data_IF_434072246971
#
_entry.id   IF_434072246971
#
_cell.length_a   1.000
_cell.length_b   1.000
_cell.length_c   1.000
_cell.angle_alpha   90.00
_cell.angle_beta   90.00
_cell.angle_gamma   90.00
#
_symmetry.space_group_name_H-M   'P 1'
#
loop_
_entity.id
_entity.type
_entity.pdbx_description
1 polymer ?
#
# COMPACT_ATOMS: atom_id res chain seq x y z
N UNK A 1 10.89 -5.91 11.07
CA UNK A 1 9.79 -6.60 12.03
C UNK A 1 8.49 -6.42 11.01
N UNK A 2 7.29 -7.71 11.35
CA UNK A 2 6.11 -7.56 10.77
C UNK A 2 5.14 -7.40 11.83
N UNK A 3 3.50 -6.46 11.44
CA UNK A 3 2.97 -6.22 12.97
C UNK A 3 2.48 -8.12 12.81
N UNK A 4 2.18 -9.03 11.86
CA UNK A 4 1.88 -10.00 12.03
C UNK A 4 2.72 -10.96 12.60
N UNK A 5 3.72 -10.60 13.46
CA UNK A 5 4.65 -11.75 14.23
C UNK A 5 4.35 -11.84 15.41
N UNK A 6 4.75 -12.59 16.35
CA UNK A 6 4.34 -12.93 17.53
C UNK A 6 5.30 -12.21 18.37
N UNK A 7 6.60 -11.82 17.83
CA UNK A 7 7.46 -11.11 18.56
C UNK A 7 7.18 -9.26 18.41
N UNK A 8 6.28 -8.77 17.23
CA UNK A 8 5.75 -7.58 17.45
C UNK A 8 4.52 -7.42 18.59
N UNK A 9 3.58 -8.66 18.30
CA UNK A 9 2.42 -8.57 18.86
C UNK A 9 2.75 -8.23 20.75
N UNK A 10 3.64 -9.94 20.76
CA UNK A 10 3.64 -9.63 22.51
C UNK A 10 4.98 -9.45 23.16
N UNK A 11 5.74 -8.39 22.47
CA UNK A 11 6.84 -8.11 22.92
C UNK A 11 6.68 -6.79 22.50
N UNK A 12 7.20 -6.19 21.18
CA UNK A 12 7.46 -4.84 20.98
C UNK A 12 5.96 -3.86 20.98
N UNK A 13 5.23 -4.57 20.78
CA UNK A 13 3.81 -3.66 21.04
C UNK A 13 3.55 -3.64 22.55
N UNK A 14 3.86 -4.06 23.04
CA UNK A 14 2.84 -4.14 24.55
C UNK A 14 4.02 -3.12 24.97
N UNK A 15 5.19 -3.46 25.58
CA UNK A 15 6.63 -2.43 25.60
C UNK A 15 6.71 -1.00 25.28
N UNK A 16 6.41 -0.68 24.11
CA UNK A 16 6.20 0.58 23.41
C UNK A 16 5.02 1.32 23.84
N UNK A 17 3.72 0.62 24.20
CA UNK A 17 2.58 0.63 24.59
C UNK A 17 2.42 1.56 25.97
N UNK A 18 2.91 1.05 26.56
CA UNK A 18 3.60 0.99 27.95
C UNK A 18 4.58 2.02 28.27
N UNK A 19 5.43 1.85 27.91
CA UNK A 19 6.22 3.40 27.58
C UNK A 19 5.66 4.45 27.46
N UNK A 20 4.82 4.54 26.52
CA UNK A 20 4.50 5.80 25.69
C UNK A 20 3.36 6.54 26.46
N UNK A 21 2.47 5.33 27.25
CA UNK A 21 1.66 5.90 28.37
C UNK A 21 1.67 5.96 29.68
N UNK A 22 3.23 5.72 30.35
CA UNK A 22 3.88 6.15 31.43
C UNK A 22 4.81 7.29 30.90
N UNK A 23 5.01 7.71 29.99
CA UNK A 23 5.97 9.25 30.25
C UNK A 23 4.89 10.56 29.96
N UNK A 24 5.54 11.71 30.48
CA UNK A 24 5.26 12.57 29.80
C UNK A 24 4.90 12.78 28.47
N UNK A 25 3.55 14.38 28.02
CA UNK A 25 3.46 14.65 26.82
C UNK A 25 4.57 14.93 25.91
N UNK A 26 5.51 15.77 26.66
CA UNK A 26 6.79 15.97 25.97
C UNK A 26 7.70 15.20 25.46
N UNK A 27 8.06 14.09 25.97
CA UNK A 27 8.89 12.66 25.78
C UNK A 27 7.98 11.56 25.08
N UNK A 28 6.62 11.88 24.52
CA UNK A 28 6.02 11.38 24.32
C UNK A 28 6.98 10.45 22.54
N UNK A 29 7.04 11.85 21.76
CA UNK A 29 7.82 11.97 20.37
C UNK A 29 9.16 11.13 20.35
N UNK A 30 9.65 11.18 21.46
CA UNK A 30 11.26 10.77 21.75
C UNK A 30 10.66 9.08 21.74
N UNK A 31 9.80 8.89 22.57
CA UNK A 31 9.62 7.03 22.45
C UNK A 31 8.78 6.38 21.53
N UNK A 32 8.19 7.39 20.90
CA UNK A 32 8.01 6.91 19.01
C UNK A 32 9.05 6.77 18.28
N UNK A 33 10.14 8.03 18.26
CA UNK A 33 11.28 8.14 17.47
C UNK A 33 11.90 6.52 17.73
N UNK A 34 12.68 6.73 19.05
CA UNK A 34 13.05 5.65 18.95
C UNK A 34 12.67 4.02 18.96
N UNK A 35 11.58 4.03 19.58
CA UNK A 35 10.22 2.27 19.09
C UNK A 35 10.97 2.16 17.00
N UNK A 36 10.47 3.38 16.26
CA UNK A 36 10.14 3.69 15.07
C UNK A 36 11.84 2.85 14.52
N UNK A 37 12.70 3.21 15.32
CA UNK A 37 13.96 3.04 14.98
C UNK A 37 14.65 1.68 15.21
N UNK A 38 14.25 1.25 16.38
CA UNK A 38 14.50 -0.01 16.48
C UNK A 38 13.81 -0.99 15.88
N UNK A 39 12.33 -0.64 15.48
CA UNK A 39 11.43 -1.23 14.92
C UNK A 39 11.89 -1.52 12.86
N UNK A 40 12.46 -0.58 12.53
CA UNK A 40 13.38 -0.25 11.19
C UNK A 40 14.80 -1.07 11.18
N UNK A 41 15.73 -0.82 12.37
CA UNK A 41 17.04 -1.51 12.37
C UNK A 41 16.48 -3.16 12.60
N UNK A 42 15.38 -3.99 13.57
CA UNK A 42 15.35 -5.23 13.15
C UNK A 42 15.08 -5.95 11.45
N UNK A 43 14.82 -4.94 11.07
CA UNK A 43 14.73 -5.73 9.74
C UNK A 43 15.73 -5.63 8.68
N UNK A 44 16.30 -3.87 9.24
CA UNK A 44 17.83 -3.11 7.91
C UNK A 44 18.72 -2.48 8.58
N UNK A 45 19.50 -3.07 9.56
CA UNK A 45 20.27 -2.55 10.35
C UNK A 45 21.79 -2.00 9.47
N UNK A 46 21.68 -2.02 8.44
CA UNK A 46 22.34 -1.25 7.65
C UNK A 46 21.62 0.22 7.45
N UNK A 47 20.76 0.14 6.37
CA UNK A 47 19.70 0.84 5.88
C UNK A 47 19.43 1.94 6.89
N UNK A 48 19.06 1.59 8.09
CA UNK A 48 18.42 2.79 9.16
C UNK A 48 19.53 3.87 8.98
N UNK A 49 20.76 3.93 8.88
CA UNK A 49 22.03 4.66 8.54
C UNK A 49 21.65 5.81 7.19
N UNK A 50 20.81 5.03 6.15
CA UNK A 50 20.23 5.91 4.74
C UNK A 50 19.22 6.74 5.48
N UNK A 51 18.47 6.08 6.20
CA UNK A 51 17.20 6.75 6.52
C UNK A 51 17.47 7.61 7.56
N UNK A 52 18.11 7.81 8.11
CA UNK A 52 18.54 8.85 9.53
C UNK A 52 19.24 9.83 8.34
N UNK A 53 20.36 9.73 7.73
CA UNK A 53 21.02 10.80 6.15
C UNK A 53 19.88 11.61 5.80
N UNK A 54 18.60 10.59 5.06
CA UNK A 54 17.79 11.28 4.35
C UNK A 54 16.43 12.12 5.28
N UNK A 55 16.37 11.57 6.62
CA UNK A 55 15.91 12.38 7.73
C UNK A 55 16.34 14.16 8.24
N UNK A 56 17.75 13.71 8.54
CA UNK A 56 18.96 15.00 8.16
C UNK A 56 18.93 16.21 7.13
N UNK A 57 19.43 15.33 6.26
CA UNK A 57 19.00 15.99 4.72
C UNK A 57 17.93 16.71 4.89
N UNK A 58 16.66 16.06 4.34
CA UNK A 58 15.35 16.36 4.31
C UNK A 58 14.83 17.72 5.29
N UNK A 59 15.37 17.54 6.47
CA UNK A 59 15.49 18.47 7.55
C UNK A 59 15.93 19.74 7.43
N UNK A 60 17.32 20.03 6.91
CA UNK A 60 17.80 21.24 6.54
C UNK A 60 17.36 21.34 5.48
N UNK A 61 17.37 21.13 4.43
CA UNK A 61 16.77 21.58 2.91
C UNK A 61 15.08 22.46 3.06
N UNK A 62 14.44 22.00 4.22
CA UNK A 62 12.92 22.42 4.49
C UNK A 62 13.48 23.56 5.18
N UNK A 63 14.37 23.77 6.07
CA UNK A 63 14.59 25.15 6.84
C UNK A 63 15.21 25.74 5.72
N UNK A 64 16.11 25.43 4.93
CA UNK A 64 16.79 26.30 3.78
C UNK A 64 15.86 26.68 2.93
N UNK A 65 14.85 26.29 2.51
CA UNK A 65 13.42 26.63 1.72
C UNK A 65 12.88 27.54 2.21
N UNK A 66 12.86 27.54 4.09
CA UNK A 66 11.92 28.17 4.56
C UNK A 66 12.74 29.68 4.78
N UNK A 67 13.60 29.56 5.28
CA UNK A 67 14.69 31.09 5.58
C UNK A 67 15.12 32.02 4.48
N UNK A 68 15.24 31.41 3.07
CA UNK A 68 15.81 31.55 2.14
C UNK A 68 14.68 32.59 1.45
N UNK A 69 15.18 33.91 1.52
CA UNK A 69 14.60 35.17 0.33
C UNK A 69 14.47 34.88 -0.82
N UNK A 70 13.60 35.42 -1.73
CA UNK A 70 13.37 35.32 -2.95
C UNK A 70 13.05 33.87 -3.70
N UNK A 71 12.00 33.52 -4.32
CA UNK A 71 11.17 32.49 -5.04
C UNK A 71 12.11 31.80 -6.02
N UNK A 72 12.96 32.97 -6.92
CA UNK A 72 14.52 31.86 -7.29
C UNK A 72 15.23 31.33 -6.65
N UNK A 73 15.29 31.38 -5.73
CA UNK A 73 16.18 30.74 -4.76
C UNK A 73 15.76 29.67 -4.15
N UNK A 74 14.84 29.86 -3.55
CA UNK A 74 13.76 28.66 -2.69
C UNK A 74 13.66 27.61 -3.91
N UNK A 75 13.26 27.98 -5.36
CA UNK A 75 13.01 27.02 -6.17
C UNK A 75 14.55 26.31 -6.80
N UNK A 76 15.89 27.10 -6.65
CA UNK A 76 16.86 26.23 -6.94
C UNK A 76 16.72 24.68 -5.45
N UNK A 77 16.83 25.42 -4.26
CA UNK A 77 16.92 24.39 -3.37
C UNK A 77 15.48 22.90 -3.69
N UNK A 78 14.23 23.93 -3.55
CA UNK A 78 13.60 22.86 -4.15
C UNK A 78 13.90 21.93 -5.53
N UNK A 79 14.15 22.30 -6.24
CA UNK A 79 15.14 21.42 -7.34
C UNK A 79 15.74 20.38 -6.62
N UNK A 80 16.81 21.05 -6.15
CA UNK A 80 18.06 20.40 -5.46
C UNK A 80 17.46 19.70 -4.85
N UNK A 81 16.82 19.40 -3.74
CA UNK A 81 16.61 18.58 -2.88
C UNK A 81 15.41 17.45 -3.27
N UNK A 82 14.36 17.65 -4.55
CA UNK A 82 13.92 16.73 -5.26
C UNK A 82 14.72 15.91 -6.37
N UNK A 83 15.64 16.13 -6.79
CA UNK A 83 16.59 15.49 -7.78
C UNK A 83 17.79 14.51 -6.81
N UNK A 84 17.98 14.95 -5.33
CA UNK A 84 19.19 14.23 -4.61
C UNK A 84 18.04 13.09 -4.35
N UNK A 85 16.76 13.63 -3.87
CA UNK A 85 15.76 12.01 -2.98
C UNK A 85 15.48 11.34 -4.15
N UNK A 86 15.24 11.94 -5.52
CA UNK A 86 14.82 11.15 -6.83
C UNK A 86 15.83 10.18 -7.19
N UNK A 87 17.61 10.85 -6.84
CA UNK A 87 18.40 10.27 -7.44
C UNK A 87 18.55 8.90 -6.26
N UNK A 88 18.35 9.26 -5.09
CA UNK A 88 19.06 7.99 -3.92
C UNK A 88 17.87 7.06 -4.21
N UNK A 89 16.75 7.59 -4.70
CA UNK A 89 15.53 6.51 -4.86
C UNK A 89 15.67 5.93 -5.99
N UNK A 90 16.30 6.00 -6.89
CA UNK A 90 16.39 6.01 -8.33
C UNK A 90 17.73 4.81 -8.38
N UNK A 91 18.86 4.97 -7.66
CA UNK A 91 19.75 4.38 -7.29
C UNK A 91 19.43 2.77 -6.57
N UNK A 92 19.07 2.88 -5.86
CA UNK A 92 18.59 1.74 -5.09
C UNK A 92 17.73 0.83 -5.98
N UNK A 93 16.82 1.63 -6.53
CA UNK A 93 15.47 0.57 -7.03
C UNK A 93 15.65 0.36 -8.54
N UNK A 94 16.11 1.22 -9.65
CA UNK A 94 16.29 1.03 -10.71
C UNK A 94 17.85 0.66 -11.35
N UNK A 95 19.02 1.25 -10.59
CA UNK A 95 20.46 0.84 -10.90
C UNK A 95 20.57 -0.84 -11.41
N UNK A 96 19.56 -1.99 -11.08
CA UNK A 96 19.96 -3.19 -11.65
C UNK A 96 18.93 -3.28 -12.74
N UNK A 97 17.46 -2.83 -13.17
CA UNK A 97 17.08 -2.55 -13.77
C UNK A 97 17.57 -2.04 -15.09
N UNK A 98 18.13 -0.73 -15.00
CA UNK A 98 18.90 -0.28 -15.75
C UNK A 98 19.89 -0.42 -16.40
N UNK A 99 21.10 -1.47 -15.75
CA UNK A 99 22.18 -2.29 -16.70
C UNK A 99 21.69 -3.24 -17.00
N UNK A 100 20.85 -4.25 -16.21
CA UNK A 100 20.40 -5.50 -17.08
C UNK A 100 19.52 -4.95 -18.31
N UNK A 101 19.10 -3.80 -18.57
CA UNK A 101 18.80 -3.57 -20.14
C UNK A 101 19.68 -3.18 -20.90
N UNK A 102 20.78 -2.05 -20.29
CA UNK A 102 21.72 -1.63 -20.94
C UNK A 102 22.81 -3.01 -21.28
N UNK A 103 22.68 -4.07 -20.63
CA UNK A 103 23.47 -5.21 -21.09
C UNK A 103 22.69 -6.25 -21.77
N UNK A 104 21.58 -6.10 -22.15
CA UNK A 104 20.49 -6.54 -23.70
C UNK A 104 20.72 -5.59 -25.02
N UNK A 105 21.44 -4.46 -24.72
CA UNK A 105 21.54 -3.55 -25.78
C UNK A 105 22.95 -3.58 -26.22
N UNK A 106 24.00 -3.66 -25.34
CA UNK A 106 25.04 -3.28 -25.61
C UNK A 106 26.00 -4.67 -26.45
N UNK A 107 27.28 -4.24 -27.19
CA UNK A 107 27.64 -5.39 -27.31
C UNK A 107 28.78 -5.78 -26.25
N UNK A 108 28.74 -4.98 -25.34
CA UNK A 108 30.18 -5.61 -23.61
C UNK A 108 28.85 -5.85 -22.82
N UNK A 109 29.36 -6.25 -21.64
CA UNK A 109 28.79 -6.60 -20.52
C UNK A 109 29.51 -5.78 -19.41
N UNK A 110 28.35 -5.23 -19.00
CA UNK A 110 28.73 -4.21 -17.71
C UNK A 110 28.66 -4.75 -16.26
N UNK A 111 29.51 -4.91 -15.76
CA UNK A 111 29.65 -6.14 -14.34
C UNK A 111 28.41 -5.15 -13.57
N UNK A 112 27.55 -5.31 -12.62
CA UNK A 112 26.94 -5.05 -11.65
C UNK A 112 26.62 -6.00 -10.71
N UNK A 113 26.43 -5.66 -9.44
CA UNK A 113 26.43 -6.15 -8.24
C UNK A 113 24.88 -6.03 -7.89
N UNK A 114 23.53 -6.78 -7.58
CA UNK A 114 22.27 -6.62 -6.90
C UNK A 114 21.91 -5.75 -5.83
N UNK A 115 21.59 -4.64 -5.55
CA UNK A 115 21.70 -4.14 -4.36
C UNK A 115 19.94 -4.34 -4.11
N UNK A 116 20.22 -4.68 -3.10
CA UNK A 116 19.00 -5.30 -2.11
C UNK A 116 18.32 -3.77 -2.09
N UNK A 117 17.14 -3.68 -2.14
CA UNK A 117 15.92 -2.48 -1.95
C UNK A 117 16.09 -2.24 -0.35
N UNK A 118 16.18 -0.98 0.57
CA UNK A 118 15.70 -0.55 1.27
C UNK A 118 14.17 -0.91 1.91
N UNK A 119 13.83 -1.67 3.04
CA UNK A 119 12.76 -1.43 2.96
C UNK A 119 12.05 0.09 3.23
N UNK A 120 10.91 -0.13 3.10
CA UNK A 120 10.19 1.48 3.11
C UNK A 120 11.12 2.50 2.20
N UNK A 121 11.93 2.66 1.49
CA UNK A 121 12.81 3.60 0.98
C UNK A 121 11.70 4.43 0.05
N UNK A 122 10.54 3.85 -0.83
CA UNK A 122 9.70 4.19 -1.68
C UNK A 122 8.73 5.40 -0.70
N UNK A 123 8.49 4.85 0.60
CA UNK A 123 7.93 6.03 1.44
C UNK A 123 7.96 7.22 1.76
N UNK A 124 9.19 6.68 2.31
CA UNK A 124 10.31 8.09 3.30
C UNK A 124 10.27 8.51 2.36
N UNK A 125 10.58 8.22 0.78
CA UNK A 125 11.11 9.62 -0.24
C UNK A 125 10.00 10.26 -0.29
N UNK A 126 8.53 9.58 -0.62
CA UNK A 126 7.62 10.44 -0.62
C UNK A 126 6.84 11.33 0.36
N UNK A 127 6.72 10.81 2.02
CA UNK A 127 6.68 11.69 2.62
C UNK A 127 7.81 12.73 2.76
N UNK A 128 8.94 12.78 2.51
CA UNK A 128 10.03 13.82 2.40
C UNK A 128 9.97 14.58 1.62
N UNK A 129 9.73 14.04 0.65
CA UNK A 129 9.10 14.87 -1.01
C UNK A 129 7.98 15.86 -0.86
N UNK A 130 6.94 15.27 -0.57
CA UNK A 130 5.41 16.17 0.10
C UNK A 130 5.58 16.75 1.18
N UNK A 131 6.68 16.98 1.93
CA UNK A 131 6.71 17.92 2.92
C UNK A 131 7.25 18.77 2.51
N UNK A 132 8.61 18.62 1.45
CA UNK A 132 9.67 20.00 1.06
C UNK A 132 9.16 20.99 0.09
N UNK A 133 7.77 19.85 -0.72
CA UNK A 133 6.79 20.41 -1.57
C UNK A 133 5.92 21.42 -1.11
N UNK A 134 5.07 21.09 0.14
CA UNK A 134 4.23 21.63 1.08
C UNK A 134 4.82 22.80 1.55
N UNK A 135 5.94 22.90 1.85
CA UNK A 135 6.54 23.85 2.78
C UNK A 135 6.93 25.09 1.58
N UNK A 136 7.78 24.44 0.55
CA UNK A 136 7.96 25.49 -0.61
C UNK A 136 6.44 26.67 -1.25
N UNK A 137 5.45 25.20 -1.11
CA UNK A 137 4.33 26.12 -1.62
C UNK A 137 3.32 27.05 -0.35
N UNK A 138 3.83 27.09 0.83
CA UNK A 138 3.39 27.72 1.96
C UNK A 138 2.28 27.14 2.76
N UNK A 139 2.07 25.35 2.22
CA UNK A 139 0.90 24.72 2.60
C UNK A 139 1.22 24.36 3.96
N UNK A 140 2.33 24.10 4.53
CA UNK A 140 2.71 23.96 6.08
C UNK A 140 3.52 24.58 6.12
N UNK A 141 3.94 24.70 7.91
CA UNK A 141 4.89 25.40 8.48
C UNK A 141 6.10 24.27 8.54
N UNK A 142 7.32 24.99 8.54
CA UNK A 142 8.93 24.21 8.40
C UNK A 142 8.99 23.75 10.19
N UNK A 143 9.27 22.63 9.96
CA UNK A 143 9.53 22.02 11.07
C UNK A 143 10.77 22.36 11.93
N UNK A 144 10.64 23.10 12.82
CA UNK A 144 11.88 22.94 13.60
C UNK A 144 12.51 22.22 14.47
N UNK A 145 11.82 21.08 15.15
CA UNK A 145 11.96 19.91 16.23
C UNK A 145 11.98 18.94 15.19
N UNK A 146 13.45 18.33 15.18
CA UNK A 146 13.79 17.67 14.71
C UNK A 146 13.89 16.03 15.11
N UNK A 147 13.51 15.95 16.42
CA UNK A 147 12.56 15.08 16.99
C UNK A 147 11.37 14.53 16.44
N UNK A 148 10.27 15.66 16.27
CA UNK A 148 8.48 15.55 15.86
C UNK A 148 9.16 15.42 14.21
N UNK A 149 10.28 15.60 13.65
CA UNK A 149 10.29 15.63 12.12
C UNK A 149 10.95 14.02 12.15
N UNK A 150 11.61 14.07 12.56
CA UNK A 150 12.36 12.02 12.74
C UNK A 150 10.91 11.28 13.00
N UNK A 151 10.07 11.52 14.24
CA UNK A 151 9.31 11.00 14.41
C UNK A 151 8.12 10.44 13.34
N UNK A 152 7.97 12.39 13.02
CA UNK A 152 7.10 11.93 11.06
C UNK A 152 7.64 11.06 9.99
N UNK A 153 8.98 10.76 9.72
CA UNK A 153 9.61 9.65 8.84
C UNK A 153 9.88 8.65 9.17
N UNK A 154 9.87 8.78 10.46
CA UNK A 154 10.25 7.28 10.78
C UNK A 154 9.02 6.34 11.55
N UNK A 155 7.98 6.86 11.93
CA UNK A 155 6.95 6.06 12.18
C UNK A 155 6.50 5.00 11.90
N UNK A 156 6.59 4.47 12.97
CA UNK A 156 6.48 2.17 12.78
C UNK A 156 4.96 2.14 11.73
N UNK A 157 3.55 2.88 12.63
CA UNK A 157 2.71 2.32 11.54
C UNK A 157 2.52 2.64 10.62
N UNK A 158 3.01 3.80 10.01
CA UNK A 158 2.93 3.75 8.68
C UNK A 158 4.27 4.00 7.23
N UNK A 159 5.50 3.50 7.73
CA UNK A 159 6.99 3.24 7.55
C UNK A 159 6.84 2.41 6.31
N UNK A 160 6.14 1.18 6.68
CA UNK A 160 6.78 0.26 5.63
C UNK A 160 5.26 0.06 4.71
N UNK A 161 4.26 0.32 4.80
CA UNK A 161 3.22 -0.17 4.15
C UNK A 161 1.78 0.37 4.31
N UNK A 162 1.80 1.22 5.73
CA UNK A 162 0.64 2.03 6.03
C UNK A 162 0.07 3.27 4.93
N UNK A 163 -0.62 3.63 5.34
CA UNK A 163 -1.08 5.21 4.10
C UNK A 163 0.29 5.82 4.50
N UNK A 164 0.25 6.21 2.80
CA UNK A 164 1.36 7.93 2.61
C UNK A 164 0.79 8.77 3.22
N UNK A 165 1.57 8.52 4.66
CA UNK A 165 0.71 10.08 5.45
C UNK A 165 1.60 11.63 4.90
N UNK A 166 1.02 12.96 4.45
CA UNK A 166 1.40 13.34 3.98
C UNK A 166 1.84 14.67 5.40
N UNK A 167 2.50 15.38 5.60
CA UNK A 167 3.16 16.20 6.46
C UNK A 167 2.12 16.85 7.01
N UNK A 168 1.19 17.64 6.17
CA UNK A 168 0.03 18.33 6.48
C UNK A 168 -1.18 17.86 7.49
N UNK A 169 -1.00 16.07 7.28
CA UNK A 169 -2.25 15.64 8.05
C UNK A 169 -1.67 15.27 9.67
N UNK A 170 -0.57 15.53 9.41
CA UNK A 170 -0.13 15.29 11.45
C UNK A 170 0.71 16.15 11.41
N UNK A 171 1.03 16.99 11.11
CA UNK A 171 1.30 18.80 11.66
C UNK A 171 1.04 19.23 12.88
N UNK A 172 -0.10 19.75 13.10
CA UNK A 172 -0.68 19.51 14.45
C UNK A 172 -0.41 18.83 15.30
N UNK A 173 -1.35 17.29 14.75
CA UNK A 173 -1.09 15.84 15.65
C UNK A 173 0.27 15.76 16.53
N UNK A 174 1.13 16.18 15.84
CA UNK A 174 2.52 15.71 16.82
C UNK A 174 2.74 16.44 17.55
N UNK A 175 1.88 17.87 17.63
CA UNK A 175 2.22 18.35 18.40
C UNK A 175 1.23 18.30 19.71
N UNK A 176 -0.29 18.33 19.54
CA UNK A 176 -1.78 18.38 20.26
C UNK A 176 -2.65 17.33 20.07
N UNK A 177 -1.95 16.23 19.83
CA UNK A 177 -2.72 15.22 19.34
C UNK A 177 -3.15 14.63 21.18
N UNK A 178 -4.57 14.05 21.34
CA UNK A 178 -5.26 13.58 22.49
C UNK A 178 -5.11 12.15 22.83
N UNK A 179 -4.89 11.49 23.76
CA UNK A 179 -5.37 10.36 23.75
C UNK A 179 -6.34 9.87 24.42
N UNK A 180 -7.08 8.97 23.79
CA UNK A 180 -8.42 8.93 25.37
C UNK A 180 -8.44 7.34 25.06
N UNK A 181 -9.13 6.67 25.75
CA UNK A 181 -9.32 5.06 26.20
C UNK A 181 -10.08 4.38 24.86
N UNK A 182 -11.61 5.39 24.12
CA UNK A 182 -12.49 5.46 23.71
C UNK A 182 -11.46 4.91 21.96
N UNK A 183 -10.47 5.99 21.76
CA UNK A 183 -9.56 5.95 20.70
C UNK A 183 -8.81 4.45 20.40
N UNK A 184 -8.32 4.61 22.07
CA UNK A 184 -7.48 3.13 22.15
C UNK A 184 -8.32 1.90 21.46
N UNK A 185 -9.61 1.73 22.49
CA UNK A 185 -10.23 0.65 22.22
C UNK A 185 -10.76 0.39 20.48
N UNK A 186 -10.96 1.35 19.55
CA UNK A 186 -11.54 1.70 18.64
C UNK A 186 -10.33 1.34 17.97
N UNK A 187 -8.81 1.83 18.08
CA UNK A 187 -7.64 1.44 17.22
C UNK A 187 -7.23 -0.33 17.45
N UNK A 188 -7.49 0.01 18.78
CA UNK A 188 -7.38 -2.16 18.99
C UNK A 188 -8.16 -2.95 17.82
N UNK A 189 -9.24 -2.34 17.70
CA UNK A 189 -10.55 -3.31 17.26
C UNK A 189 -10.13 -3.19 15.45
N UNK A 190 -10.04 -1.90 14.92
CA UNK A 190 -8.88 -2.09 13.75
C UNK A 190 -7.91 -2.80 13.89
N UNK A 191 -6.73 -2.57 14.08
CA UNK A 191 -5.74 -3.65 14.22
C UNK A 191 -5.97 -5.45 14.48
N UNK A 192 -7.13 -5.50 15.19
CA UNK A 192 -7.63 -6.62 15.16
C UNK A 192 -7.92 -7.63 14.35
N UNK A 193 -8.64 -6.75 13.14
CA UNK A 193 -9.65 -6.58 12.17
C UNK A 193 -8.93 -6.33 10.95
N UNK A 194 -7.76 -5.89 10.73
CA UNK A 194 -6.57 -5.78 10.26
C UNK A 194 -5.56 -7.08 10.32
N UNK A 195 -5.36 -7.78 11.50
CA UNK A 195 -4.40 -8.63 11.35
C UNK A 195 -5.63 -10.07 11.10
N UNK A 196 -7.03 -10.40 11.44
CA UNK A 196 -7.81 -10.99 10.92
C UNK A 196 -7.49 -11.25 9.58
N UNK A 197 -7.87 -9.94 8.68
CA UNK A 197 -7.50 -10.06 7.15
C UNK A 197 -6.48 -10.65 6.46
N UNK A 198 -5.38 -10.22 7.50
CA UNK A 198 -4.11 -10.75 6.79
C UNK A 198 -3.92 -12.20 7.28
N UNK A 199 -4.40 -12.40 8.71
CA UNK A 199 -3.81 -14.06 9.34
C UNK A 199 -5.07 -15.10 8.31
N UNK A 200 -6.20 -14.42 8.86
CA UNK A 200 -7.55 -15.75 8.40
C UNK A 200 -7.44 -15.63 6.52
N UNK A 201 -7.44 -14.39 5.81
CA UNK A 201 -7.64 -14.36 4.87
C UNK A 201 -6.95 -14.64 4.04
N UNK A 202 -5.48 -13.55 3.76
CA UNK A 202 -4.53 -13.23 2.57
C UNK A 202 -3.72 -14.67 2.97
N UNK A 203 -3.11 -15.09 4.44
CA UNK A 203 -2.56 -15.95 4.02
C UNK A 203 -2.80 -17.22 3.27
N UNK A 204 -4.15 -17.53 3.78
CA UNK A 204 -4.39 -18.90 3.47
C UNK A 204 -5.26 -18.94 2.14
N UNK A 205 -5.71 -17.46 1.49
CA UNK A 205 -5.79 -17.49 0.13
C UNK A 205 -4.40 -17.60 -0.27
N UNK A 206 -3.87 -17.08 -0.37
CA UNK A 206 -2.09 -16.68 -0.76
C UNK A 206 -1.47 -18.08 -1.24
N UNK A 207 -1.45 -18.94 -0.18
CA UNK A 207 -1.23 -20.02 0.07
C UNK A 207 -2.03 -21.09 -1.48
N UNK A 208 -3.20 -21.05 -1.45
CA UNK A 208 -3.87 -21.78 -2.69
C UNK A 208 -3.57 -20.70 -4.31
N UNK A 209 -3.24 -19.35 -4.29
CA UNK A 209 -2.55 -19.27 -5.40
C UNK A 209 -1.16 -19.80 -5.73
N UNK A 210 -0.26 -19.41 -4.48
CA UNK A 210 1.11 -20.02 -4.73
C UNK A 210 1.11 -21.64 -5.17
N UNK A 211 -0.58 -22.58 -4.63
CA UNK A 211 0.12 -23.35 -5.02
C UNK A 211 -0.71 -24.15 -7.05
N UNK A 212 -1.66 -23.05 -7.66
CA UNK A 212 -1.96 -23.05 -8.65
C UNK A 212 -0.46 -22.05 -9.43
N UNK A 213 -0.12 -21.46 -8.70
CA UNK A 213 0.95 -21.11 -9.48
C UNK A 213 2.26 -21.90 -9.78
N UNK A 214 2.00 -23.05 -9.17
CA UNK A 214 3.16 -24.20 -9.24
C UNK A 214 3.15 -25.31 -10.01
N UNK A 215 1.57 -25.08 -10.84
CA UNK A 215 1.18 -26.78 -11.59
C UNK A 215 1.72 -26.25 -13.40
N UNK A 216 2.40 -27.30 -13.25
CA UNK A 216 2.69 -27.48 -14.94
C UNK A 216 1.61 -28.02 -15.85
N UNK A 217 1.10 -26.45 -16.11
CA UNK A 217 -0.64 -26.28 -16.71
C UNK A 217 -1.21 -26.57 -16.43
N UNK A 218 -2.73 -25.54 -16.53
CA UNK A 218 -3.69 -25.54 -15.73
C UNK A 218 -5.12 -25.57 -16.68
N UNK A 219 -6.21 -25.74 -16.03
CA UNK A 219 -7.40 -25.42 -17.11
C UNK A 219 -8.02 -23.53 -17.08
N UNK A 220 -8.83 -23.44 -17.97
CA UNK A 220 -9.48 -22.05 -17.86
C UNK A 220 -10.11 -21.77 -16.76
N UNK A 221 -11.17 -22.65 -15.56
CA UNK A 221 -10.79 -22.73 -14.43
C UNK A 221 -10.21 -22.29 -13.40
N UNK A 222 -8.85 -23.25 -13.64
CA UNK A 222 -8.05 -22.65 -12.78
C UNK A 222 -7.39 -21.69 -13.00
N UNK A 223 -6.94 -21.20 -13.73
CA UNK A 223 -6.47 -20.11 -14.65
C UNK A 223 -7.11 -18.72 -13.78
N UNK A 224 -8.68 -19.07 -13.93
CA UNK A 224 -9.04 -18.11 -13.15
C UNK A 224 -9.67 -18.24 -12.00
N UNK A 225 -9.65 -19.01 -11.26
CA UNK A 225 -9.23 -19.57 -9.53
C UNK A 225 -8.10 -18.68 -9.24
N UNK A 226 -6.92 -19.09 -9.92
CA UNK A 226 -5.39 -18.51 -9.40
C UNK A 226 -5.71 -16.99 -9.55
N UNK A 227 -6.24 -16.39 -10.55
CA UNK A 227 -6.45 -14.92 -10.40
C UNK A 227 -7.01 -14.61 -9.53
N UNK A 228 -7.89 -15.25 -9.23
CA UNK A 228 -9.50 -14.81 -7.84
C UNK A 228 -8.54 -14.95 -6.85
N UNK A 229 -7.37 -16.27 -6.67
CA UNK A 229 -6.89 -16.32 -5.44
C UNK A 229 -6.18 -14.90 -4.86
N UNK A 230 -5.19 -14.75 -5.98
CA UNK A 230 -4.28 -13.37 -6.09
C UNK A 230 -4.93 -12.11 -5.59
N UNK A 231 -6.10 -11.78 -6.48
CA UNK A 231 -6.96 -11.00 -6.46
C UNK A 231 -7.61 -10.53 -5.05
N UNK A 232 -7.81 -11.28 -4.16
CA UNK A 232 -8.05 -11.10 -2.57
C UNK A 232 -7.33 -11.59 -1.76
N UNK A 233 -6.12 -12.16 -1.95
CA UNK A 233 -4.80 -12.13 -1.10
C UNK A 233 -4.38 -10.50 -1.31
N UNK A 234 -4.15 -10.10 -2.59
CA UNK A 234 -3.18 -8.61 -2.73
C UNK A 234 -4.63 -7.63 -1.74
N UNK A 235 -5.32 -7.71 -1.89
CA UNK A 235 -6.48 -7.01 -0.91
C UNK A 235 -6.21 -6.72 0.54
N UNK A 236 -6.73 -8.33 0.82
CA UNK A 236 -6.74 -8.29 2.26
C UNK A 236 -5.32 -8.52 2.89
N UNK A 237 -4.51 -8.81 2.22
CA UNK A 237 -2.54 -8.67 2.76
C UNK A 237 -1.91 -7.18 3.09
N UNK A 238 -3.06 -6.13 1.97
CA UNK A 238 -2.39 -4.50 1.92
C UNK A 238 -3.77 -3.79 2.78
N UNK A 239 -4.77 -4.32 2.87
CA UNK A 239 -6.00 -3.34 3.48
C UNK A 239 -5.75 -3.71 5.16
N UNK A 240 -5.51 -4.84 5.20
CA UNK A 240 -5.45 -5.80 6.60
C UNK A 240 -3.98 -4.90 7.32
N UNK A 241 -3.23 -4.71 6.06
CA UNK A 241 -1.94 -4.01 6.90
C UNK A 241 -2.09 -2.76 7.41
N UNK A 242 -2.84 -2.00 6.06
CA UNK A 242 -3.33 -0.36 5.99
C UNK A 242 -4.25 -0.47 7.71
N UNK A 243 -5.45 -1.14 7.52
CA UNK A 243 -6.20 -1.21 8.69
C UNK A 243 -5.34 -1.31 10.45
N UNK A 244 -4.27 -2.52 10.09
CA UNK A 244 -3.65 -2.60 11.47
C UNK A 244 -2.76 -1.77 11.55
N UNK A 245 -2.44 -0.67 10.51
CA UNK A 245 -1.49 0.60 11.12
C UNK A 245 -2.06 1.72 10.76
N UNK A 246 -3.62 2.13 10.74
CA UNK A 246 -4.75 2.91 11.35
C UNK A 246 -4.97 2.90 12.56
N UNK A 247 -4.86 1.48 12.99
CA UNK A 247 -5.68 0.96 14.36
C UNK A 247 -4.51 1.44 15.49
N UNK A 248 -3.22 0.78 14.70
CA UNK A 248 -2.07 1.49 15.88
C UNK A 248 -1.96 3.01 15.74
N UNK A 249 -2.31 3.94 14.78
CA UNK A 249 -2.01 5.29 14.82
C UNK A 249 -3.13 5.77 15.64
N UNK A 250 -4.42 5.47 16.01
CA UNK A 250 -5.78 5.70 17.03
C UNK A 250 -5.02 5.42 18.35
N UNK A 251 -4.18 4.47 18.55
CA UNK A 251 -3.75 3.49 19.94
C UNK A 251 -2.69 4.66 19.99
N UNK A 252 -2.03 5.28 19.92
CA UNK A 252 -1.23 6.55 20.17
C UNK A 252 -1.78 8.07 19.83
N UNK A 253 -2.91 7.80 19.38
CA UNK A 253 -3.89 9.36 19.30
C UNK A 253 -3.70 10.01 18.02
N UNK A 254 -2.76 9.55 17.07
CA UNK A 254 -2.53 9.95 15.51
C UNK A 254 -4.54 9.44 14.76
N UNK A 255 -4.73 10.48 13.56
CA UNK A 255 -5.74 9.83 12.79
C UNK A 255 -5.22 9.98 11.82
N UNK A 256 -5.24 8.61 11.20
CA UNK A 256 -4.41 8.61 9.76
C UNK A 256 -5.35 8.46 8.75
N UNK A 257 -5.24 8.64 7.42
CA UNK A 257 -6.19 8.05 6.14
C UNK A 257 -6.41 6.55 5.95
N UNK A 258 -7.90 6.62 5.81
CA UNK A 258 -8.04 5.15 5.10
C UNK A 258 -7.69 5.15 4.00
N UNK A 259 -7.22 3.70 3.44
CA UNK A 259 -5.94 4.02 2.58
C UNK A 259 -7.19 2.70 1.61
N UNK A 260 -8.18 2.35 1.83
CA UNK A 260 -9.04 1.38 0.92
C UNK A 260 -10.37 1.36 1.58
N UNK A 261 -11.51 1.54 0.15
CA UNK A 261 -13.26 1.15 0.63
C UNK A 261 -13.75 0.48 -0.08
N UNK A 262 -13.47 -0.86 0.41
CA UNK A 262 -14.41 -1.55 -0.70
C UNK A 262 -13.84 -1.51 -2.16
N UNK A 263 -12.70 -2.00 -2.78
CA UNK A 263 -12.58 -1.28 -4.18
C UNK A 263 -13.56 -2.40 -4.89
N UNK A 264 -13.44 -4.01 -4.73
CA UNK A 264 -14.11 -4.58 -5.53
C UNK A 264 -15.67 -4.77 -6.18
N UNK A 265 -16.42 -3.62 -5.60
CA UNK A 265 -17.32 -3.23 -6.12
C UNK A 265 -18.15 -1.83 -6.56
N UNK A 266 -16.60 -1.77 -6.97
CA UNK A 266 -16.43 -0.47 -7.92
C UNK A 266 -17.24 -0.59 -9.23
N UNK A 267 -18.00 0.21 -9.65
CA UNK A 267 -18.92 0.39 -11.07
C UNK A 267 -17.53 1.00 -12.59
N UNK A 268 -16.73 1.22 -11.61
CA UNK A 268 -15.72 1.66 -12.99
C UNK A 268 -14.39 1.48 -12.68
N UNK A 269 -13.09 1.27 -13.54
CA UNK A 269 -11.66 1.73 -12.82
C UNK A 269 -11.47 2.50 -12.66
N UNK A 270 -11.70 4.00 -13.17
CA UNK A 270 -11.76 4.92 -12.28
C UNK A 270 -12.83 4.68 -11.02
N UNK A 271 -13.28 4.55 -10.35
CA UNK A 271 -13.99 4.50 -9.31
C UNK A 271 -13.24 3.48 -8.27
N UNK A 272 -12.91 2.27 -8.57
CA UNK A 272 -11.56 1.68 -7.96
C UNK A 272 -10.13 2.19 -8.00
N UNK A 273 -9.95 2.74 -8.80
CA UNK A 273 -8.63 3.47 -8.03
C UNK A 273 -9.22 4.91 -7.02
N UNK A 274 -10.44 5.44 -7.02
CA UNK A 274 -10.59 6.07 -6.00
C UNK A 274 -10.86 5.17 -4.75
N UNK A 275 -10.90 3.84 -4.40
CA UNK A 275 -11.26 3.35 -3.58
C UNK A 275 -10.43 2.46 -3.23
N UNK A 276 -9.06 2.16 -4.17
CA UNK A 276 -8.05 1.47 -3.79
C UNK A 276 -6.28 2.08 -4.14
N UNK A 277 -5.86 2.20 -2.44
CA UNK A 277 -4.72 2.59 -2.08
C UNK A 277 -4.49 4.24 -2.20
N UNK A 278 -5.45 4.56 -1.75
CA UNK A 278 -6.32 6.27 -1.95
C UNK A 278 -4.99 7.24 -1.27
N UNK A 279 -4.25 6.66 -0.42
CA UNK A 279 -3.17 8.10 -0.48
C UNK A 279 -1.82 7.90 -1.15
N UNK A 280 -1.72 6.68 -1.98
CA UNK A 280 -0.86 6.64 -3.58
C UNK A 280 -1.82 7.74 -4.27
N UNK A 281 -2.65 7.64 -4.21
CA UNK A 281 -3.64 7.98 -5.35
C UNK A 281 -3.80 9.86 -5.04
N UNK A 282 -4.04 9.90 -4.05
CA UNK A 282 -4.02 11.56 -3.26
C UNK A 282 -2.57 12.34 -3.62
N UNK A 283 -1.43 11.15 -3.14
CA UNK A 283 0.13 12.14 -3.34
C UNK A 283 0.37 11.98 -4.51
N UNK A 284 -0.11 10.75 -5.86
CA UNK A 284 0.22 11.31 -7.30
C UNK A 284 -0.83 12.50 -7.66
N UNK A 285 -1.58 12.24 -7.76
CA UNK A 285 -2.83 14.05 -8.02
C UNK A 285 -2.10 15.00 -7.55
N UNK A 286 -1.51 15.58 -5.81
CA UNK A 286 -1.34 16.38 -5.79
C UNK A 286 0.08 17.07 -5.95
N UNK A 287 1.02 15.82 -6.19
CA UNK A 287 2.30 16.48 -6.25
C UNK A 287 2.69 16.05 -7.68
N UNK A 288 2.34 15.57 -8.64
CA UNK A 288 2.56 14.92 -10.08
C UNK A 288 0.83 15.46 -10.98
N UNK A 289 -0.06 15.26 -11.04
CA UNK A 289 -0.93 15.26 -11.94
C UNK A 289 -1.70 17.12 -11.90
N UNK A 290 -1.65 17.37 -10.93
CA UNK A 290 -2.47 18.95 -10.71
C UNK A 290 -0.82 19.86 -11.19
N UNK A 291 0.41 19.52 -10.74
CA UNK A 291 1.27 20.46 -11.52
C UNK A 291 1.34 19.88 -13.17
N UNK A 292 1.34 19.29 -13.65
CA UNK A 292 1.30 18.92 -14.79
C UNK A 292 0.34 19.68 -15.86
N UNK A 293 -0.95 20.23 -15.20
CA UNK A 293 -1.79 21.14 -15.31
C UNK A 293 -3.22 20.24 -15.13
N UNK A 294 -3.04 18.96 -14.53
CA UNK A 294 -4.37 18.18 -14.31
C UNK A 294 -5.58 18.15 -15.71
N UNK A 295 -6.59 18.19 -15.15
CA UNK A 295 -7.64 18.28 -16.14
C UNK A 295 -8.02 19.76 -16.75
N UNK A 296 -7.10 20.71 -16.07
CA UNK A 296 -8.01 21.92 -17.03
C UNK A 296 -6.85 22.85 -18.21
N UNK A 297 -6.49 21.44 -18.95
CA UNK A 297 -5.51 21.52 -19.97
C UNK A 297 -6.71 20.78 -21.43
N UNK A 298 -5.45 21.31 -22.44
CA UNK A 298 -5.90 20.75 -23.99
C UNK A 298 -5.99 19.09 -23.90
N UNK A 299 -7.61 18.51 -24.52
CA UNK A 299 -6.86 17.33 -24.51
C UNK A 299 -6.11 16.22 -24.91
N UNK A 300 -4.99 16.52 -25.84
CA UNK A 300 -4.12 15.79 -25.79
C UNK A 300 -3.01 16.00 -24.28
N UNK A 301 -3.35 16.88 -24.30
CA UNK A 301 -2.21 17.53 -23.29
C UNK A 301 -2.67 16.66 -22.00
N UNK A 302 -3.99 16.65 -21.31
CA UNK A 302 -4.28 15.62 -20.24
C UNK A 302 -4.41 14.47 -20.99
N UNK A 303 -4.44 13.76 -21.62
CA UNK A 303 -4.49 12.09 -22.18
C UNK A 303 -3.00 11.85 -21.76
N UNK A 304 -1.81 13.23 -21.93
CA UNK A 304 -0.41 12.39 -21.71
C UNK A 304 -0.21 13.01 -20.42
N UNK A 305 -0.53 13.90 -19.61
CA UNK A 305 -0.85 13.55 -18.14
C UNK A 305 -1.23 12.45 -17.29
N UNK A 306 -2.52 12.05 -17.98
CA UNK A 306 -2.72 10.79 -17.54
C UNK A 306 -1.57 9.55 -17.80
N UNK A 307 -1.01 9.31 -18.92
CA UNK A 307 0.00 8.28 -19.20
C UNK A 307 1.04 8.67 -18.16
N UNK A 308 1.51 9.56 -18.05
CA UNK A 308 2.68 10.03 -17.51
C UNK A 308 2.53 9.75 -16.07
N UNK A 309 1.15 9.91 -15.58
CA UNK A 309 1.24 9.49 -13.91
C UNK A 309 1.18 8.08 -13.77
N UNK A 310 0.42 7.38 -14.92
CA UNK A 310 0.09 5.86 -14.84
C UNK A 310 1.58 5.67 -14.81
N UNK A 311 2.28 5.86 -16.08
CA UNK A 311 3.93 5.38 -16.16
C UNK A 311 4.58 5.48 -14.89
N UNK A 312 4.54 6.27 -13.80
CA UNK A 312 5.47 6.79 -12.79
C UNK A 312 4.99 5.71 -12.05
N UNK A 313 3.36 5.65 -11.75
CA UNK A 313 2.64 4.53 -10.59
C UNK A 313 3.35 3.48 -11.15
N UNK A 314 3.65 3.02 -12.68
CA UNK A 314 4.18 1.41 -12.40
C UNK A 314 5.20 1.16 -11.66
N UNK A 315 6.08 2.37 -12.84
CA UNK A 315 7.62 2.21 -12.06
C UNK A 315 7.38 2.69 -10.49
N UNK A 316 6.71 3.29 -9.65
CA UNK A 316 6.62 3.22 -8.22
C UNK A 316 6.68 2.08 -7.69
N UNK A 317 5.65 0.93 -7.75
CA UNK A 317 5.34 -0.12 -7.68
C UNK A 317 6.49 -1.34 -7.77
N UNK A 318 7.24 -1.07 -9.21
CA UNK A 318 8.73 -1.73 -9.44
C UNK A 318 9.41 -1.60 -10.87
N UNK A 319 11.12 -2.08 -10.79
CA UNK A 319 12.02 -1.79 -11.90
C UNK A 319 11.56 -3.82 -12.35
N UNK A 320 10.14 -3.56 -13.11
CA UNK A 320 10.24 -4.68 -14.07
C UNK A 320 9.32 -3.87 -15.26
N UNK A 321 9.56 -4.37 -16.29
CA UNK A 321 8.54 -4.21 -17.91
C UNK A 321 7.34 -4.73 -17.20
N UNK A 322 6.66 -5.44 -16.79
CA UNK A 322 5.40 -5.54 -16.08
C UNK A 322 4.99 -4.25 -15.57
N UNK A 323 5.40 -3.99 -14.27
CA UNK A 323 4.61 -2.91 -13.71
C UNK A 323 4.43 -1.32 -14.91
N UNK A 324 5.54 -1.09 -15.88
CA UNK A 324 5.58 -0.30 -16.89
C UNK A 324 3.94 -0.61 -17.45
N UNK A 325 4.18 -1.87 -18.27
CA UNK A 325 3.20 -2.19 -19.08
C UNK A 325 1.97 -2.34 -18.16
N UNK A 326 1.51 -2.67 -16.94
CA UNK A 326 0.71 -2.42 -15.78
C UNK A 326 0.44 -1.13 -15.37
N UNK A 327 0.74 -0.28 -15.35
CA UNK A 327 0.56 1.24 -15.18
C UNK A 327 0.42 1.72 -16.70
N UNK A 328 0.52 1.35 -18.09
CA UNK A 328 0.14 1.96 -19.42
C UNK A 328 -1.55 1.24 -19.39
N UNK A 329 -1.47 0.09 -19.26
CA UNK A 329 -2.64 -0.40 -18.92
C UNK A 329 -3.83 0.32 -18.50
N UNK A 330 -3.23 0.31 -17.57
CA UNK A 330 -4.58 1.42 -16.27
C UNK A 330 -4.55 2.82 -17.35
N UNK A 331 -3.73 3.66 -17.60
CA UNK A 331 -3.46 4.82 -18.24
C UNK A 331 -4.64 4.67 -18.90
N UNK A 332 -4.46 3.91 -20.24
CA UNK A 332 -5.07 3.85 -21.43
C UNK A 332 -7.06 3.61 -20.61
N UNK A 333 -6.77 2.40 -19.85
CA UNK A 333 -8.30 1.82 -20.00
C UNK A 333 -9.28 3.65 -18.91
N UNK A 334 -8.23 3.94 -18.44
CA UNK A 334 -8.69 5.60 -17.71
C UNK A 334 -9.21 6.46 -18.61
N UNK A 335 -8.13 6.54 -19.65
CA UNK A 335 -8.44 7.44 -20.79
C UNK A 335 -9.73 6.88 -21.90
N UNK A 336 -9.61 5.72 -22.17
CA UNK A 336 -10.58 5.26 -22.78
C UNK A 336 -12.35 5.44 -21.97
N UNK A 337 -12.55 5.09 -20.05
CA UNK A 337 -13.53 5.21 -19.39
C UNK A 337 -13.64 6.99 -19.68
N UNK A 338 -12.98 7.52 -19.61
CA UNK A 338 -13.07 9.28 -19.51
C UNK A 338 -13.86 9.70 -20.88
N UNK A 339 -13.78 9.18 -22.37
CA UNK A 339 -13.54 9.91 -23.37
C UNK A 339 -14.55 8.79 -24.32
N UNK A 340 -14.90 7.64 -24.21
CA UNK A 340 -15.58 6.92 -24.81
C UNK A 340 -16.95 5.70 -23.70
N UNK A 341 -15.82 4.95 -23.15
CA UNK A 341 -16.91 4.23 -22.65
C UNK A 341 -17.94 4.38 -21.19
N UNK A 342 -17.39 5.42 -20.16
CA UNK A 342 -17.72 5.87 -19.29
C UNK A 342 -19.25 6.17 -19.18
N UNK A 343 -19.89 6.43 -20.36
CA UNK A 343 -21.42 7.00 -20.79
C UNK A 343 -22.10 6.06 -21.11
N UNK A 344 -21.36 5.19 -21.59
CA UNK A 344 -22.26 3.50 -22.37
C UNK A 344 -22.43 2.83 -20.51
N UNK A 345 -20.68 2.59 -20.14
CA UNK A 345 -21.14 1.62 -18.34
C UNK A 345 -22.03 2.51 -17.73
N UNK A 346 -22.00 3.56 -17.39
CA UNK A 346 -22.92 4.27 -16.74
C UNK A 346 -24.71 3.62 -17.17
N UNK A 347 -25.24 3.33 -18.19
CA UNK A 347 -26.16 3.36 -18.36
C UNK A 347 -26.80 1.95 -18.41
N UNK A 348 -25.50 0.52 -18.15
CA UNK A 348 -25.33 -0.80 -17.50
C UNK A 348 -26.32 -0.86 -16.62
N UNK A 349 -26.46 -2.20 -15.91
CA UNK A 349 -27.25 -2.51 -14.69
C UNK A 349 -25.68 -2.31 -14.06
N UNK A 350 -25.92 -2.05 -12.55
CA UNK A 350 -24.98 -1.96 -11.75
C UNK A 350 -24.11 -3.73 -11.80
N UNK A 351 -24.37 -4.62 -11.54
CA UNK A 351 -24.25 -6.02 -11.64
C UNK A 351 -23.00 -6.22 -12.91
N UNK A 352 -23.44 -5.62 -14.47
CA UNK A 352 -22.75 -5.30 -15.33
C UNK A 352 -21.74 -4.31 -14.97
N UNK A 353 -21.70 -3.31 -14.42
CA UNK A 353 -20.59 -2.47 -14.59
C UNK A 353 -19.50 -3.28 -13.21
N UNK A 354 -19.79 -3.72 -12.23
CA UNK A 354 -18.78 -4.66 -11.59
C UNK A 354 -18.31 -5.28 -12.10
N UNK A 355 -18.82 -6.47 -12.89
CA UNK A 355 -18.26 -7.88 -13.32
C UNK A 355 -16.99 -6.54 -14.63
N UNK A 356 -17.54 -5.83 -15.48
CA UNK A 356 -16.80 -5.36 -16.55
C UNK A 356 -15.34 -5.01 -15.56
N UNK A 357 -15.39 -3.89 -14.58
CA UNK A 357 -14.32 -3.62 -13.86
C UNK A 357 -13.41 -4.87 -12.52
N UNK A 358 -14.08 -5.81 -12.42
CA UNK A 358 -13.51 -6.48 -12.14
C UNK A 358 -12.84 -7.77 -13.29
N UNK A 359 -12.94 -8.23 -14.05
CA UNK A 359 -12.26 -8.69 -15.21
C UNK A 359 -11.25 -7.66 -15.29
N UNK A 360 -11.21 -6.61 -15.97
CA UNK A 360 -9.90 -5.89 -15.78
C UNK A 360 -9.15 -5.71 -14.65
N UNK A 361 -9.63 -5.47 -13.88
CA UNK A 361 -8.67 -5.40 -12.45
C UNK A 361 -7.80 -6.53 -12.62
N UNK A 362 -8.72 -8.00 -12.93
CA UNK A 362 -7.75 -9.31 -12.60
C UNK A 362 -6.70 -9.26 -13.78
N UNK A 363 -7.45 -9.54 -14.78
CA UNK A 363 -6.67 -9.09 -16.05
C UNK A 363 -5.19 -8.30 -15.44
N UNK A 364 -5.26 -7.14 -14.72
CA UNK A 364 -3.94 -5.81 -14.23
C UNK A 364 -3.18 -6.29 -13.17
N UNK A 365 -4.19 -7.61 -12.60
CA UNK A 365 -3.21 -8.10 -11.37
C UNK A 365 -2.42 -9.77 -12.41
N UNK A 366 -3.45 -9.77 -12.77
CA UNK A 366 -1.91 -10.85 -13.92
C UNK A 366 -0.62 -10.66 -14.46
N UNK A 367 -0.65 -9.10 -14.77
CA UNK A 367 0.31 -8.17 -15.00
C UNK A 367 1.41 -7.91 -13.93
N UNK A 368 0.55 -8.13 -13.32
CA UNK A 368 1.12 -7.64 -12.01
C UNK A 368 2.17 -8.50 -11.00
N UNK A 369 1.38 -9.51 -10.83
CA UNK A 369 1.92 -10.55 -10.08
C UNK A 369 2.84 -11.63 -11.14
N UNK A 370 2.81 -11.31 -11.87
CA UNK A 370 3.60 -12.42 -12.96
C UNK A 370 4.89 -11.93 -12.89
N UNK A 371 6.34 -12.52 -12.88
CA UNK A 371 7.62 -12.28 -13.04
C UNK A 371 8.15 -12.24 -13.99
N UNK A 372 7.12 -12.33 -15.16
CA UNK A 372 7.86 -11.67 -16.41
C UNK A 372 6.50 -11.34 -17.78
N UNK A 373 6.46 -10.56 -18.54
CA UNK A 373 5.82 -9.95 -19.45
C UNK A 373 5.03 -11.15 -20.11
N UNK A 374 5.60 -12.24 -21.03
CA UNK A 374 5.54 -13.31 -21.65
C UNK A 374 4.81 -14.93 -20.10
N UNK A 375 5.22 -14.31 -19.11
CA UNK A 375 4.40 -15.49 -18.18
C UNK A 375 2.97 -14.83 -17.91
N UNK A 376 2.89 -13.34 -17.82
CA UNK A 376 1.61 -12.64 -17.73
C UNK A 376 1.09 -13.07 -18.55
N UNK A 377 1.45 -12.86 -20.18
CA UNK A 377 0.58 -13.48 -21.54
C UNK A 377 0.22 -14.76 -21.46
N UNK A 378 1.14 -15.70 -21.45
CA UNK A 378 0.79 -17.11 -21.05
C UNK A 378 -0.29 -17.46 -19.92
N UNK A 379 -0.50 -17.11 -18.55
CA UNK A 379 -1.60 -17.00 -17.98
C UNK A 379 -2.69 -16.74 -18.88
N UNK A 380 -2.81 -15.16 -18.98
CA UNK A 380 -3.78 -14.61 -19.73
C UNK A 380 -4.34 -15.17 -20.92
N UNK A 381 -3.41 -16.06 -21.71
CA UNK A 381 -3.90 -17.23 -22.63
C UNK A 381 -4.54 -18.45 -22.12
N UNK A 382 -3.85 -18.57 -21.31
CA UNK A 382 -4.85 -19.68 -20.42
C UNK A 382 -6.49 -19.53 -19.51
N UNK A 383 -6.01 -18.25 -19.24
CA UNK A 383 -7.70 -17.92 -18.75
C UNK A 383 -8.77 -17.42 -20.23
N UNK A 384 -8.38 -17.61 -21.43
CA UNK A 384 -9.24 -17.85 -22.29
C UNK A 384 -8.88 -18.72 -23.24
N UNK A 385 -8.39 -20.16 -23.02
CA UNK A 385 -8.87 -21.38 -23.10
C UNK A 385 -6.85 -21.49 -24.84
N UNK A 386 -6.17 -20.18 -24.49
CA UNK A 386 -5.30 -20.30 -25.44
C UNK A 386 -3.88 -20.96 -24.31
N UNK A 387 -3.57 -22.31 -24.48
CA UNK A 387 -2.55 -23.03 -24.07
C UNK A 387 -3.32 -23.43 -22.72
N UNK A 388 -4.45 -23.71 -22.36
CA UNK A 388 -5.20 -24.15 -21.77
C UNK A 388 -5.13 -25.83 -21.74
N UNK A 389 -4.95 -26.52 -20.76
CA UNK A 389 -5.33 -28.12 -20.64
C UNK A 389 -6.61 -28.58 -20.79
N UNK A 390 -7.54 -27.54 -20.77
CA UNK A 390 -9.06 -28.05 -21.21
C UNK A 390 -9.63 -26.93 -20.44
N UNK A 391 -11.31 -26.91 -20.56
CA UNK A 391 -12.02 -25.63 -19.98
C UNK A 391 -12.13 -25.99 -18.69
N UNK A 392 -12.64 -27.02 -17.77
CA UNK A 392 -12.32 -27.62 -16.58
C UNK A 392 -11.58 -28.96 -16.40
N UNK A 393 -11.36 -29.18 -15.17
CA UNK A 393 -10.27 -30.24 -14.85
C UNK A 393 -10.45 -30.44 -13.30
N UNK A 394 -10.08 -31.79 -12.93
CA UNK A 394 -10.89 -32.59 -11.63
C UNK A 394 -9.62 -31.27 -10.52
N UNK A 395 -8.78 -30.86 -10.57
CA UNK A 395 -8.52 -30.35 -9.58
C UNK A 395 -8.84 -28.47 -9.70
N UNK A 396 -9.46 -28.36 -11.22
CA UNK A 396 -10.66 -27.26 -10.39
C UNK A 396 -11.60 -27.19 -9.33
N UNK A 397 -12.40 -28.37 -9.53
CA UNK A 397 -13.26 -28.97 -8.48
C UNK A 397 -12.65 -29.23 -7.41
N UNK A 398 -11.60 -29.96 -7.41
CA UNK A 398 -11.14 -29.91 -5.51
C UNK A 398 -11.08 -28.53 -5.30
N UNK A 399 -9.85 -27.66 -5.88
CA UNK A 399 -9.96 -26.48 -5.31
C UNK A 399 -11.26 -25.36 -5.27
N UNK A 400 -11.95 -25.78 -5.57
CA UNK A 400 -13.45 -25.08 -5.58
C UNK A 400 -14.14 -25.82 -4.14
N UNK A 401 -14.09 -26.88 -4.02
CA UNK A 401 -15.06 -28.11 -3.29
C UNK A 401 -14.27 -27.96 -1.52
N UNK A 402 -12.54 -27.88 -1.75
CA UNK A 402 -11.79 -27.75 -0.69
C UNK A 402 -11.96 -26.31 -0.38
N UNK A 403 -12.14 -25.69 -1.05
CA UNK A 403 -11.51 -24.01 -0.27
C UNK A 403 -13.04 -23.01 -0.12
N UNK A 404 -13.90 -23.68 -0.08
CA UNK A 404 -15.51 -22.95 -0.31
C UNK A 404 -16.02 -22.35 0.71
N UNK A 405 -15.13 -22.17 1.28
CA UNK A 405 -15.51 -21.53 2.52
C UNK A 405 -14.49 -20.15 2.27
N UNK A 406 -13.28 -20.09 1.92
CA UNK A 406 -12.51 -18.98 1.42
C UNK A 406 -13.09 -18.43 0.64
N UNK A 407 -13.41 -18.58 -0.52
CA UNK A 407 -13.68 -18.08 -2.03
C UNK A 407 -15.51 -17.31 -1.03
N UNK A 408 -16.38 -17.69 -0.55
CA UNK A 408 -17.48 -17.06 0.30
C UNK A 408 -17.04 -15.93 1.00
N UNK A 409 -15.48 -16.35 1.84
CA UNK A 409 -15.35 -15.63 3.04
C UNK A 409 -14.73 -14.02 2.45
N UNK A 410 -14.05 -14.51 1.11
CA UNK A 410 -13.34 -13.45 0.08
C UNK A 410 -14.35 -12.48 -0.44
N UNK A 411 -15.07 -13.06 -0.85
CA UNK A 411 -16.47 -12.38 -1.50
C UNK A 411 -17.20 -11.36 -0.56
N UNK A 412 -17.45 -12.01 0.69
CA UNK A 412 -18.14 -11.10 1.46
C UNK A 412 -17.26 -10.04 2.09
N UNK A 413 -15.98 -10.18 2.81
CA UNK A 413 -15.41 -9.30 3.25
C UNK A 413 -15.09 -8.47 2.19
N UNK A 414 -14.87 -8.53 0.33
CA UNK A 414 -14.52 -7.78 -0.04
C UNK A 414 -15.73 -6.75 -0.36
N UNK A 415 -17.03 -6.68 0.30
CA UNK A 415 -18.06 -5.98 0.28
C UNK A 415 -18.50 -4.98 1.93
N UNK A 416 -18.97 -4.03 2.50
CA UNK A 416 -19.63 -3.66 3.42
C UNK A 416 -20.37 -4.44 4.34
N UNK A 417 -20.80 -5.21 3.77
CA UNK A 417 -21.44 -6.21 4.30
C UNK A 417 -20.96 -6.28 6.13
N UNK A 418 -19.96 -7.05 6.16
CA UNK A 418 -19.75 -7.28 7.14
C UNK A 418 -19.25 -6.00 8.29
N UNK A 419 -19.26 -5.06 7.65
CA UNK A 419 -18.65 -3.16 8.56
C UNK A 419 -20.29 -3.48 8.80
N UNK A 420 -21.30 -2.92 7.93
CA UNK A 420 -22.58 -3.05 8.14
C UNK A 420 -23.56 -3.53 9.13
N UNK A 421 -22.92 -5.22 9.10
CA UNK A 421 -23.69 -5.73 10.61
C UNK A 421 -22.94 -5.50 11.68
N UNK A 422 -21.46 -5.06 11.83
CA UNK A 422 -20.37 -4.90 12.55
C UNK A 422 -21.08 -3.67 13.27
N UNK A 423 -21.66 -2.50 12.83
CA UNK A 423 -21.98 -1.35 13.29
C UNK A 423 -23.58 -1.33 13.42
N UNK A 424 -24.23 -2.38 12.92
CA UNK A 424 -25.45 -2.93 13.99
C UNK A 424 -25.70 -3.43 14.76
N UNK A 425 -24.87 -4.54 15.22
CA UNK A 425 -24.72 -5.34 16.28
C UNK A 425 -23.63 -5.36 17.32
N UNK A 426 -22.69 -4.83 16.53
CA UNK A 426 -21.41 -4.80 17.44
C UNK A 426 -20.49 -3.36 17.71
N UNK A 427 -20.52 -2.52 16.91
CA UNK A 427 -20.00 -1.41 17.24
C UNK A 427 -20.81 0.20 16.75
N UNK A 428 -21.03 0.69 17.62
CA UNK A 428 -21.26 2.10 17.14
C UNK A 428 -20.46 3.18 17.49
N UNK A 429 -19.80 3.98 16.84
CA UNK A 429 -18.93 5.02 17.16
C UNK A 429 -18.91 6.05 18.74
N UNK A 430 -20.60 5.66 18.76
CA UNK A 430 -21.22 6.25 20.22
C UNK A 430 -21.11 5.14 21.46
N UNK A 431 -20.85 3.70 20.89
CA UNK A 431 -20.72 2.70 22.08
C UNK A 431 -20.04 2.00 21.82
N UNK A 432 -18.54 2.02 21.90
CA UNK A 432 -17.63 1.06 22.03
C UNK A 432 -17.27 0.13 22.57
N UNK A 433 -18.19 0.20 23.81
CA UNK A 433 -17.54 -1.54 24.95
C UNK A 433 -18.85 -1.73 25.12
N UNK A 434 -19.42 -2.46 24.24
CA UNK A 434 -20.25 -3.86 24.50
C UNK A 434 -19.14 -4.70 24.93
N UNK A 435 -19.54 -5.66 25.60
CA UNK A 435 -19.03 -6.77 26.60
C UNK A 435 -19.04 -7.80 25.28
N UNK A 436 -19.99 -7.80 24.42
CA UNK A 436 -19.59 -8.91 22.84
C UNK A 436 -18.75 -8.34 22.22
N UNK A 437 -18.25 -7.02 21.86
CA UNK A 437 -17.13 -6.58 21.23
C UNK A 437 -16.24 -6.85 21.57
N UNK A 438 -15.76 -6.74 22.94
CA UNK A 438 -14.70 -7.26 23.75
C UNK A 438 -14.68 -8.42 23.55
N UNK A 439 -15.95 -9.61 23.45
CA UNK A 439 -15.53 -11.31 23.75
C UNK A 439 -14.93 -11.39 21.98
N UNK A 440 -15.73 -10.87 20.88
CA UNK A 440 -15.32 -11.36 19.38
C UNK A 440 -13.90 -10.68 19.32
N UNK A 441 -13.87 -9.37 19.93
CA UNK A 441 -12.43 -8.71 19.46
C UNK A 441 -11.35 -10.08 20.27
N UNK A 442 -11.22 -10.40 21.50
CA UNK A 442 -10.47 -11.07 22.23
C UNK A 442 -10.70 -12.79 21.46
N UNK A 443 -11.46 -13.52 20.66
CA UNK A 443 -11.95 -14.04 20.08
C UNK A 443 -10.90 -14.70 18.96
N UNK A 444 -11.24 -13.47 18.25
CA UNK A 444 -10.72 -13.42 17.22
C UNK A 444 -8.81 -13.44 17.29
N UNK A 445 -8.43 -12.56 18.00
CA UNK A 445 -7.09 -11.67 18.17
C UNK A 445 -6.41 -13.60 18.37
N UNK A 446 -6.99 -14.38 19.54
CA UNK A 446 -6.68 -15.71 20.07
C UNK A 446 -6.94 -16.64 18.76
N UNK A 447 -7.59 -16.39 17.87
CA UNK A 447 -8.18 -17.60 16.26
C UNK A 447 -6.46 -16.99 15.60
N UNK A 448 -6.45 -15.78 15.78
CA UNK A 448 -5.12 -15.31 14.53
C UNK A 448 -3.91 -15.50 15.24
N UNK A 449 -3.76 -15.77 16.76
CA UNK A 449 -2.58 -16.11 17.44
C UNK A 449 -2.10 -17.65 16.96
N UNK A 450 -3.37 -18.49 16.90
CA UNK A 450 -3.30 -19.98 16.65
C UNK A 450 -2.67 -20.27 15.22
N UNK A 451 -3.16 -19.43 14.31
CA UNK A 451 -2.47 -19.32 12.80
C UNK A 451 -1.24 -19.23 12.63
N UNK A 452 -0.96 -17.83 13.86
CA UNK A 452 0.39 -17.90 13.52
C UNK A 452 1.14 -18.51 14.24
N UNK A 453 0.82 -19.15 14.85
CA UNK A 453 2.40 -20.38 15.61
C UNK A 453 1.61 -21.35 14.85
N UNK A 454 0.68 -22.10 14.13
CA UNK A 454 0.67 -23.10 13.65
C UNK A 454 1.37 -23.22 11.76
N UNK A 455 1.37 -22.11 11.20
CA UNK A 455 1.58 -21.86 10.00
C UNK A 455 2.67 -20.99 9.76
N UNK A 456 3.65 -21.36 8.77
CA UNK A 456 4.90 -21.09 8.52
C UNK A 456 5.00 -20.08 7.27
N UNK A 457 3.53 -20.09 6.17
CA UNK A 457 3.49 -19.08 5.24
C UNK A 457 2.81 -17.62 5.68
N UNK A 458 3.78 -16.83 6.09
CA UNK A 458 3.15 -15.66 6.61
C UNK A 458 4.05 -14.60 5.36
N UNK A 459 4.08 -14.55 4.46
CA UNK A 459 4.74 -13.42 3.30
C UNK A 459 3.86 -12.17 3.56
N UNK A 460 5.10 -10.93 3.04
CA UNK A 460 4.26 -9.88 2.95
C UNK A 460 4.47 -9.13 1.89
N UNK A 461 3.29 -9.26 1.08
CA UNK A 461 3.85 -8.69 -0.95
C UNK A 461 3.90 -7.55 -1.22
N UNK A 462 4.14 -6.53 -0.32
CA UNK A 462 5.04 -5.29 -0.28
C UNK A 462 6.07 -5.17 -0.51
N UNK A 463 6.98 -6.11 0.06
CA UNK A 463 8.13 -6.54 0.44
C UNK A 463 9.04 -7.31 -0.85
N UNK A 464 7.85 -7.34 -1.73
CA UNK A 464 8.41 -7.97 -3.50
C UNK A 464 8.27 -7.10 -4.55
N UNK A 465 8.04 -5.46 -4.11
CA UNK A 465 8.23 -4.24 -4.90
C UNK A 465 9.01 -3.07 -4.25
#
# INVERSE_FOLDING_TARGET
MLFSSLVFLFTFLPITLLVYYLVPRKVKNVVLLIASLIFYAWGEPVYIFLMLISILFNYFCGMDIALKAGRKSQVRSLIFTIVVNLFILGFFKYYGFIVTNLNAILPFYIPYRKLELPIGISFYTFQTLSYIIDVYRGNVDVQVNLIDFGTYVTMFPQLIAGPIVQYADVERQLRERKESLTKFGYGAWFFVMGLAKKVLLANTIGSIYENIAAMDGMSVVTAWLGCLAYTFQIYFDFSGYSDMAVGLGKMFGFEFMQNFNYPYISKSVTEFWRRWHISLGSWFREYVYIPLGGNRVTVPRHLLNLLIVWFLTGLWHGASWNFVVWGLFYGVILITEKYFTGKILAKLPEAVQILYTMILVMLGWVLFFSPTLGSAFTWIGNMFGQGATGFMDSQALYLIMRNWLFWVAGIIGSTPFMHLLGKRLVFDEERPHTVLAGCLMTGLFVLCVAYLVTESYNPFLYFRF
#
